data_IF_195997097467
#
_entry.id   IF_195997097467
#
_cell.length_a   1.000
_cell.length_b   1.000
_cell.length_c   1.000
_cell.angle_alpha   90.00
_cell.angle_beta   90.00
_cell.angle_gamma   90.00
#
_symmetry.space_group_name_H-M   'P 1'
#
loop_
_entity.id
_entity.type
_entity.pdbx_description
1 polymer ?
#
# COMPACT_ATOMS: atom_id res chain seq x y z
N UNK A 1 13.31 12.86 18.21
CA UNK A 1 12.94 13.21 16.66
C UNK A 1 13.23 14.13 16.44
N UNK A 2 13.62 14.14 14.74
CA UNK A 2 14.01 14.89 14.15
C UNK A 2 12.98 15.44 12.81
N UNK A 3 11.94 16.82 13.16
CA UNK A 3 10.93 17.25 12.49
C UNK A 3 11.14 17.72 10.79
N UNK A 4 12.41 17.41 10.66
CA UNK A 4 12.61 17.84 9.32
C UNK A 4 12.93 16.30 8.12
N UNK A 5 12.75 15.02 9.21
CA UNK A 5 13.04 13.83 8.54
C UNK A 5 11.35 12.89 8.82
N UNK A 6 10.63 13.18 8.11
CA UNK A 6 9.49 12.67 8.44
C UNK A 6 9.05 11.48 7.35
N UNK A 7 9.07 10.57 7.39
CA UNK A 7 7.81 9.61 6.50
C UNK A 7 6.77 9.10 6.78
N UNK A 8 5.74 8.58 6.16
CA UNK A 8 4.58 8.06 6.84
C UNK A 8 5.09 6.64 5.70
N UNK A 9 4.65 5.41 6.42
CA UNK A 9 4.23 4.06 6.62
C UNK A 9 3.09 3.13 6.83
N UNK A 10 2.70 2.59 5.54
CA UNK A 10 0.76 1.78 6.21
C UNK A 10 0.85 1.04 5.16
N UNK A 11 0.31 0.24 5.68
CA UNK A 11 -0.49 -1.33 5.25
C UNK A 11 -2.14 -0.96 5.12
N UNK A 12 -2.27 -1.69 3.68
CA UNK A 12 -3.91 -1.95 3.58
C UNK A 12 -4.63 -0.30 4.06
N UNK A 13 -5.74 -0.38 4.58
CA UNK A 13 -6.36 1.37 5.33
C UNK A 13 -5.05 1.98 5.52
N UNK A 14 -3.98 1.85 6.57
CA UNK A 14 -2.74 2.64 6.59
C UNK A 14 -2.30 2.77 5.21
N UNK A 15 -1.86 2.16 4.39
CA UNK A 15 -1.27 2.83 2.95
C UNK A 15 -2.38 3.84 2.79
N UNK A 16 -3.67 3.88 2.34
CA UNK A 16 -4.68 4.34 1.73
C UNK A 16 -4.32 5.81 3.07
N UNK A 17 -3.97 5.63 4.28
CA UNK A 17 -3.99 7.35 5.13
C UNK A 17 -2.91 7.71 4.47
N UNK A 18 -1.59 6.87 4.97
CA UNK A 18 -0.23 7.14 4.03
C UNK A 18 -0.41 8.24 2.16
N UNK A 19 -0.96 6.88 1.74
CA UNK A 19 -1.27 7.64 0.65
C UNK A 19 -2.39 9.51 0.58
N UNK A 20 -2.79 9.64 1.58
CA UNK A 20 -3.60 10.98 2.11
C UNK A 20 -2.82 11.78 2.36
N UNK A 21 -2.03 11.34 3.04
CA UNK A 21 -0.64 12.19 4.02
C UNK A 21 -0.09 13.00 3.02
N UNK A 22 -0.19 12.34 1.96
CA UNK A 22 1.08 12.86 0.80
C UNK A 22 0.09 13.43 -0.26
N UNK A 23 -1.10 14.01 -0.13
CA UNK A 23 -1.46 14.84 -1.44
C UNK A 23 -2.88 14.52 -1.91
N UNK A 24 -2.99 12.75 -1.80
CA UNK A 24 -3.90 12.73 -2.87
C UNK A 24 -4.85 12.69 -1.90
N UNK A 25 -6.42 13.31 -3.32
CA UNK A 25 -7.34 13.84 -2.81
C UNK A 25 -8.02 13.09 -3.22
N UNK A 26 -9.75 12.80 -2.36
CA UNK A 26 -10.58 12.66 -2.49
C UNK A 26 -11.82 13.53 -3.17
N UNK A 27 -12.68 13.14 -4.18
CA UNK A 27 -13.45 13.67 -4.79
C UNK A 27 -15.11 12.96 -4.32
N UNK A 28 -15.79 13.60 -3.15
CA UNK A 28 -16.95 13.51 -2.49
C UNK A 28 -18.15 13.38 -3.58
N UNK A 29 -17.64 14.06 -4.71
CA UNK A 29 -19.27 14.38 -5.63
C UNK A 29 -19.06 13.28 -6.69
N UNK A 30 -17.74 12.79 -7.66
CA UNK A 30 -17.49 11.32 -7.75
C UNK A 30 -18.08 9.91 -6.88
N UNK A 31 -18.16 10.27 -5.96
CA UNK A 31 -18.71 9.08 -4.79
C UNK A 31 -19.65 9.22 -5.16
N UNK A 32 -20.69 10.10 -5.01
CA UNK A 32 -21.56 10.44 -5.08
C UNK A 32 -22.63 9.62 -6.38
N UNK A 33 -21.65 10.32 -7.22
CA UNK A 33 -22.30 9.88 -8.61
C UNK A 33 -22.28 8.13 -8.91
N UNK A 34 -20.86 7.78 -8.56
CA UNK A 34 -20.81 6.41 -8.30
C UNK A 34 -21.80 5.51 -7.67
N UNK A 35 -22.26 6.30 -6.60
CA UNK A 35 -23.32 5.50 -5.83
C UNK A 35 -24.71 5.19 -6.63
N UNK A 36 -25.07 6.81 -6.67
CA UNK A 36 -26.11 7.29 -7.88
C UNK A 36 -26.73 5.79 -8.57
N UNK A 37 -25.32 5.75 -9.62
CA UNK A 37 -25.39 4.75 -10.60
C UNK A 37 -25.68 2.88 -10.64
N UNK A 38 -25.35 2.99 -8.98
CA UNK A 38 -26.09 1.39 -8.93
C UNK A 38 -24.95 1.30 -8.40
N UNK A 39 -24.16 1.67 -7.68
CA UNK A 39 -22.76 0.52 -6.92
C UNK A 39 -22.91 0.06 -5.97
N UNK A 40 -24.34 -1.01 -5.94
CA UNK A 40 -24.91 -1.56 -4.74
C UNK A 40 -23.96 -2.99 -4.20
N UNK A 41 -24.05 -2.60 -2.94
CA UNK A 41 -23.03 -3.21 -1.93
C UNK A 41 -21.51 -2.27 -1.47
N UNK A 42 -21.14 -1.74 -2.49
CA UNK A 42 -19.97 -0.97 -2.32
C UNK A 42 -20.26 0.08 -0.70
N UNK A 43 -19.14 -0.50 0.11
CA UNK A 43 -18.94 -0.04 1.36
C UNK A 43 -18.99 1.48 1.63
N UNK A 44 -18.33 2.22 0.34
CA UNK A 44 -18.34 3.66 0.88
C UNK A 44 -19.85 4.49 0.11
N UNK A 45 -20.51 3.20 -0.66
CA UNK A 45 -22.10 4.21 -0.50
C UNK A 45 -22.78 4.34 0.83
N UNK A 46 -22.51 3.48 1.68
CA UNK A 46 -23.30 4.02 3.42
C UNK A 46 -22.71 5.40 3.84
N UNK A 47 -21.80 5.55 3.71
CA UNK A 47 -21.25 7.14 3.68
C UNK A 47 -21.90 8.05 3.23
N UNK A 48 -22.25 8.44 2.42
CA UNK A 48 -22.18 9.28 1.41
C UNK A 48 -23.51 10.14 2.13
N UNK A 49 -24.41 9.89 2.52
CA UNK A 49 -25.63 10.63 3.30
C UNK A 49 -24.84 11.45 4.57
N UNK A 50 -23.64 10.81 5.67
CA UNK A 50 -23.32 11.64 7.06
C UNK A 50 -22.14 12.78 6.19
N UNK A 51 -21.44 12.37 5.06
CA UNK A 51 -20.69 13.21 4.85
C UNK A 51 -20.70 14.07 3.74
N UNK A 52 -21.72 13.70 3.00
CA UNK A 52 -22.14 14.54 1.88
C UNK A 52 -21.00 14.55 0.89
N UNK A 53 -20.89 15.25 -0.58
CA UNK A 53 -20.27 15.20 -1.12
C UNK A 53 -18.81 15.60 -1.60
N UNK A 54 -18.40 16.27 -0.16
CA UNK A 54 -16.93 17.27 -0.09
C UNK A 54 -15.97 16.42 -0.36
N UNK A 55 -15.53 16.97 -1.35
CA UNK A 55 -13.84 16.44 -1.56
C UNK A 55 -13.13 16.98 -0.36
N UNK A 56 -11.38 16.41 -0.19
CA UNK A 56 -10.90 16.66 0.66
C UNK A 56 -9.51 16.44 -0.19
N UNK A 57 -8.51 17.66 0.37
CA UNK A 57 -7.11 16.88 -0.04
C UNK A 57 -6.21 17.65 1.10
N UNK A 58 -5.52 15.86 2.03
CA UNK A 58 -4.67 16.12 2.39
C UNK A 58 -3.49 16.32 2.48
N UNK A 59 -2.73 17.16 2.91
CA UNK A 59 -1.13 17.07 2.53
C UNK A 59 -0.79 17.93 3.93
N UNK A 60 -0.12 16.54 4.51
CA UNK A 60 1.25 17.25 5.36
C UNK A 60 2.25 17.52 5.08
N UNK A 61 2.73 18.97 4.92
CA UNK A 61 3.97 19.54 3.95
C UNK A 61 5.25 18.67 5.50
N UNK A 62 5.33 18.28 6.29
CA UNK A 62 6.46 17.41 7.22
C UNK A 62 6.57 16.59 6.60
N UNK A 63 5.34 15.21 6.17
CA UNK A 63 5.97 14.32 5.13
C UNK A 63 6.48 14.35 3.76
N UNK A 64 7.61 14.03 3.67
CA UNK A 64 9.04 13.96 3.05
C UNK A 64 8.51 12.98 1.39
N UNK A 65 8.05 11.57 2.67
CA UNK A 65 8.06 10.75 1.40
C UNK A 65 6.80 9.37 2.44
N UNK A 66 5.94 8.46 1.39
CA UNK A 66 5.06 7.86 1.86
C UNK A 66 5.76 6.25 1.36
N UNK A 67 5.32 5.00 1.86
CA UNK A 67 5.29 4.38 1.47
C UNK A 67 4.05 3.04 1.81
N UNK A 68 3.68 2.65 1.12
CA UNK A 68 2.37 2.04 0.90
C UNK A 68 2.44 0.62 0.50
N UNK A 69 2.21 -0.59 2.11
CA UNK A 69 2.32 -1.64 1.76
C UNK A 69 0.79 -1.77 1.57
N UNK A 70 0.81 -2.71 0.47
CA UNK A 70 -0.57 -3.70 -0.15
C UNK A 70 -1.42 -2.74 0.14
N UNK A 71 -1.34 -1.16 -0.51
CA UNK A 71 -2.73 -0.27 -0.47
C UNK A 71 -4.01 -0.56 -0.72
N UNK A 72 -4.82 0.03 0.21
CA UNK A 72 -6.11 -0.11 0.12
C UNK A 72 -6.28 1.70 -0.51
N UNK A 73 -7.40 2.26 -1.09
CA UNK A 73 -7.07 3.66 -1.80
C UNK A 73 -7.66 4.01 -2.72
N UNK A 74 -7.26 3.07 -3.95
CA UNK A 74 -7.41 3.37 -5.09
C UNK A 74 -8.90 3.73 -5.90
N UNK A 75 -9.51 2.33 -5.36
CA UNK A 75 -10.90 2.61 -5.42
C UNK A 75 -11.78 4.18 -4.65
N UNK A 76 -10.96 4.96 -3.80
CA UNK A 76 -11.08 5.74 -2.89
C UNK A 76 -10.84 6.94 -3.56
N UNK A 77 -9.46 6.92 -4.03
CA UNK A 77 -9.45 8.30 -4.85
C UNK A 77 -9.19 7.92 -5.93
N UNK A 78 -9.32 7.23 -6.76
CA UNK A 78 -9.20 6.73 -8.22
C UNK A 78 -8.20 7.82 -8.81
N UNK A 79 -7.71 7.72 -10.85
CA UNK A 79 -6.47 7.74 -11.21
C UNK A 79 -6.26 9.79 -11.00
N UNK A 80 -7.16 10.32 -10.69
CA UNK A 80 -7.30 11.77 -10.78
C UNK A 80 -6.88 12.46 -8.83
N UNK A 81 -7.04 11.41 -8.07
CA UNK A 81 -6.93 11.71 -7.28
C UNK A 81 -5.79 11.04 -6.51
N UNK A 82 -5.21 10.22 -6.92
CA UNK A 82 -3.92 9.29 -6.82
C UNK A 82 -2.85 10.35 -7.24
N UNK A 83 -3.15 11.04 -8.46
CA UNK A 83 -2.41 11.89 -9.18
C UNK A 83 -2.06 13.29 -8.41
N UNK A 84 -2.65 13.65 -7.39
CA UNK A 84 -2.60 15.04 -6.68
C UNK A 84 -1.43 14.56 -5.43
N UNK A 85 -1.20 13.54 -5.22
CA UNK A 85 0.15 13.29 -4.54
C UNK A 85 1.29 13.60 -5.27
N UNK A 86 1.84 14.49 -3.80
CA UNK A 86 2.95 15.47 -4.94
C UNK A 86 4.12 14.97 -3.51
N UNK A 87 4.41 13.87 -2.75
CA UNK A 87 5.62 13.42 -2.28
C UNK A 87 6.44 11.84 -2.95
N UNK A 88 7.05 11.80 -3.06
CA UNK A 88 8.08 10.52 -3.26
C UNK A 88 7.38 9.53 -2.61
N UNK A 89 6.88 8.54 -3.47
CA UNK A 89 5.94 7.44 -2.88
C UNK A 89 6.52 5.88 -3.49
N UNK A 90 6.88 5.28 -2.67
CA UNK A 90 6.90 3.60 -3.02
C UNK A 90 5.78 2.77 -2.64
N UNK A 91 5.26 1.97 -3.20
CA UNK A 91 4.16 0.93 -3.47
C UNK A 91 4.74 -0.03 -3.39
N UNK A 92 4.51 -1.02 -2.32
CA UNK A 92 4.69 -2.55 -1.87
C UNK A 92 3.78 -3.39 -2.19
N UNK A 93 3.39 -3.68 -3.52
CA UNK A 93 2.25 -4.67 -4.18
C UNK A 93 3.09 -6.42 -4.00
N UNK A 94 1.90 -6.73 -3.63
CA UNK A 94 1.89 -8.09 -3.05
C UNK A 94 0.76 -8.89 -4.92
N UNK A 95 1.66 -9.82 -5.62
CA UNK A 95 1.16 -9.87 -6.69
C UNK A 95 -0.39 -11.00 -6.32
N UNK A 96 -0.52 -11.68 -5.63
CA UNK A 96 -1.46 -12.72 -5.08
C UNK A 96 -2.27 -12.32 -4.02
N UNK A 97 -2.20 -11.15 -3.68
CA UNK A 97 -3.47 -10.22 -2.86
C UNK A 97 -4.68 -10.68 -3.73
N UNK A 98 -5.70 -11.42 -2.06
CA UNK A 98 -6.92 -11.59 -2.43
C UNK A 98 -7.68 -10.21 -2.00
N UNK A 99 -7.40 -9.40 -1.19
CA UNK A 99 -8.38 -8.70 -0.24
C UNK A 99 -8.07 -7.07 -1.12
N UNK A 100 -7.12 -6.86 -1.92
CA UNK A 100 -6.93 -5.62 -2.64
C UNK A 100 -6.35 -6.14 -3.65
N UNK A 101 -6.45 -6.62 -4.86
CA UNK A 101 -6.28 -7.57 -5.73
C UNK A 101 -5.39 -6.24 -6.66
N UNK A 102 -3.77 -7.11 -6.74
CA UNK A 102 -2.72 -6.50 -7.30
C UNK A 102 -3.15 -5.44 -8.70
N UNK A 103 -3.96 -5.71 -9.39
CA UNK A 103 -4.25 -5.52 -11.09
C UNK A 103 -5.22 -4.21 -11.02
N UNK A 104 -6.00 -4.49 -9.37
CA UNK A 104 -7.56 -3.08 -8.74
C UNK A 104 -6.87 -2.63 -8.19
N UNK A 105 -5.52 -2.33 -7.55
CA UNK A 105 -5.23 -1.65 -6.40
C UNK A 105 -3.95 -1.41 -6.32
N UNK A 106 -2.94 -1.83 -6.33
CA UNK A 106 -1.30 -1.77 -5.84
C UNK A 106 -0.90 -0.88 -7.12
N UNK A 107 -1.37 -1.83 -8.59
CA UNK A 107 -0.54 -0.96 -10.00
C UNK A 107 -1.73 0.41 -10.24
N UNK A 108 -2.74 0.12 -9.95
CA UNK A 108 -3.56 1.56 -10.93
C UNK A 108 -3.29 2.72 -9.61
N UNK A 109 -2.40 2.66 -8.25
CA UNK A 109 -2.29 3.53 -7.73
C UNK A 109 -0.58 3.91 -8.01
N UNK A 110 0.23 2.66 -8.37
CA UNK A 110 1.48 3.21 -8.62
C UNK A 110 1.43 3.75 -9.85
N UNK A 111 0.51 3.12 -11.39
CA UNK A 111 0.12 3.80 -12.54
C UNK A 111 -0.25 5.70 -12.16
N UNK A 112 -1.24 5.95 -11.41
CA UNK A 112 -1.60 7.00 -11.18
C UNK A 112 -0.48 8.11 -10.52
N UNK A 113 0.14 7.98 -10.14
CA UNK A 113 1.25 8.73 -9.03
C UNK A 113 2.22 9.48 -10.07
N UNK A 114 1.89 10.71 -10.22
CA UNK A 114 2.42 11.56 -11.12
C UNK A 114 4.22 12.36 -10.58
N UNK A 115 4.46 12.20 -9.67
CA UNK A 115 5.57 12.20 -8.85
C UNK A 115 6.85 11.27 -8.91
N UNK A 116 7.89 11.34 -8.14
CA UNK A 116 8.91 10.04 -8.00
C UNK A 116 7.84 8.82 -7.04
N UNK A 117 8.16 7.59 -8.48
CA UNK A 117 7.24 6.99 -7.67
C UNK A 117 8.04 5.58 -8.09
N UNK A 118 7.97 4.56 -7.08
CA UNK A 118 8.79 3.47 -7.34
C UNK A 118 7.92 1.73 -6.62
N UNK A 119 7.86 0.58 -7.60
CA UNK A 119 7.23 0.00 -6.95
C UNK A 119 7.73 -1.63 -6.80
N UNK A 120 7.86 -2.04 -5.25
CA UNK A 120 8.14 -3.91 -5.27
C UNK A 120 7.20 -4.17 -5.46
N UNK A 121 7.48 -5.28 -5.99
CA UNK A 121 6.36 -6.37 -6.47
C UNK A 121 7.02 -7.64 -5.46
N UNK A 122 6.11 -8.01 -4.76
CA UNK A 122 6.42 -9.46 -3.69
C UNK A 122 5.55 -10.52 -4.78
N UNK A 123 5.94 -11.67 -5.05
CA UNK A 123 5.24 -12.96 -5.38
C UNK A 123 6.67 -14.17 -4.91
N UNK A 124 5.77 -14.96 -4.44
CA UNK A 124 4.33 -15.47 -4.29
C UNK A 124 4.26 -14.97 -3.09
N UNK A 125 3.43 -13.72 -2.92
CA UNK A 125 3.28 -12.81 -1.66
C UNK A 125 1.41 -12.27 -1.48
N UNK A 126 0.87 -12.47 -0.27
CA UNK A 126 -0.66 -12.05 -0.73
C UNK A 126 -0.67 -10.52 0.65
N UNK A 127 -2.23 -10.65 1.14
CA UNK A 127 -2.00 -9.15 1.29
C UNK A 127 -1.05 -8.50 2.55
N UNK A 128 -1.36 -10.06 3.58
CA UNK A 128 -0.42 -9.83 4.92
C UNK A 128 0.77 -10.04 5.01
N UNK A 129 1.45 -11.10 4.02
CA UNK A 129 2.70 -11.81 3.78
C UNK A 129 3.85 -10.69 4.07
N UNK A 130 3.70 -9.49 4.27
CA UNK A 130 4.82 -8.26 4.64
C UNK A 130 4.91 -7.71 6.02
N UNK A 131 3.86 -8.83 6.78
CA UNK A 131 3.60 -8.11 8.11
C UNK A 131 3.74 -9.15 9.22
N UNK A 132 3.82 -9.18 10.10
CA UNK A 132 3.84 -9.54 11.81
C UNK A 132 2.61 -10.80 11.61
N UNK A 133 1.11 -10.08 11.08
CA UNK A 133 -0.08 -10.96 11.17
C UNK A 133 -0.11 -12.57 10.91
N UNK A 134 1.28 -13.22 9.98
CA UNK A 134 0.82 -14.33 9.25
C UNK A 134 1.96 -15.21 10.31
N UNK A 135 2.85 -14.39 11.46
CA UNK A 135 3.82 -15.74 12.43
C UNK A 135 2.27 -14.98 13.47
N UNK A 136 1.36 -14.08 13.52
CA UNK A 136 0.52 -14.16 15.07
C UNK A 136 -0.50 -14.90 14.82
N UNK A 137 -0.92 -14.99 13.31
CA UNK A 137 -2.01 -15.91 13.17
C UNK A 137 -1.81 -17.48 13.33
N UNK A 138 -0.77 -18.02 13.04
CA UNK A 138 0.30 -19.11 13.44
C UNK A 138 0.04 -19.47 14.73
N UNK A 139 0.27 -18.42 15.80
CA UNK A 139 0.73 -18.37 16.90
C UNK A 139 -0.54 -18.66 17.75
N UNK A 140 -1.54 -17.76 17.66
CA UNK A 140 -2.75 -18.04 17.67
C UNK A 140 -4.07 -18.57 17.37
N UNK A 141 -3.47 -19.62 16.56
CA UNK A 141 -3.65 -20.71 15.40
C UNK A 141 -5.21 -21.36 15.67
N UNK A 142 -6.10 -20.78 16.77
CA UNK A 142 -7.68 -21.74 16.64
C UNK A 142 -8.79 -20.37 16.50
N UNK A 143 -8.32 -19.29 17.11
CA UNK A 143 -9.39 -18.52 17.20
C UNK A 143 -9.32 -17.35 15.83
N UNK A 144 -7.97 -16.92 15.26
CA UNK A 144 -7.66 -15.83 14.52
C UNK A 144 -8.49 -16.95 12.92
N UNK A 145 -7.93 -18.05 12.92
CA UNK A 145 -8.12 -19.46 11.74
C UNK A 145 -9.77 -19.66 11.73
N UNK A 146 -10.72 -19.66 12.72
CA UNK A 146 -11.97 -19.97 12.85
C UNK A 146 -12.75 -18.66 12.48
N UNK A 147 -12.61 -17.74 13.06
CA UNK A 147 -13.37 -16.39 13.31
C UNK A 147 -13.17 -15.38 12.05
N UNK A 148 -12.07 -15.52 11.15
CA UNK A 148 -11.23 -14.44 10.72
C UNK A 148 -11.27 -14.58 9.09
N UNK A 149 -12.00 -15.73 8.84
CA UNK A 149 -11.94 -16.68 7.50
C UNK A 149 -10.94 -16.48 6.76
N UNK A 150 -11.15 -16.32 5.14
CA UNK A 150 -10.08 -16.61 4.19
C UNK A 150 -9.31 -15.37 4.02
N UNK A 151 -9.82 -14.16 5.01
CA UNK A 151 -8.99 -13.11 4.26
C UNK A 151 -7.93 -12.82 5.19
N UNK A 152 -8.27 -13.19 6.95
CA UNK A 152 -7.66 -14.00 7.83
C UNK A 152 -6.31 -14.62 7.47
N UNK A 153 -6.38 -14.94 6.28
CA UNK A 153 -5.11 -16.15 5.87
C UNK A 153 -4.45 -15.16 4.36
N UNK A 154 -4.42 -14.44 3.99
CA UNK A 154 -4.16 -13.75 2.88
C UNK A 154 -2.87 -13.93 2.49
N UNK A 155 -2.34 -14.29 2.01
CA UNK A 155 -0.46 -14.76 2.00
C UNK A 155 -0.37 -15.26 3.12
N UNK A 156 -0.59 -15.95 3.98
CA UNK A 156 -0.39 -16.83 5.00
C UNK A 156 -0.24 -18.22 4.46
N UNK A 157 0.88 -18.78 4.91
CA UNK A 157 0.90 -20.39 4.84
C UNK A 157 1.84 -20.79 3.51
N UNK A 158 1.34 -21.70 2.79
CA UNK A 158 2.04 -22.54 2.23
C UNK A 158 1.86 -22.19 0.41
N UNK A 159 2.38 -22.44 -0.19
CA UNK A 159 2.41 -21.28 -1.86
C UNK A 159 2.40 -19.77 -1.33
N UNK A 160 2.98 -19.31 -0.49
CA UNK A 160 3.42 -17.99 -0.25
C UNK A 160 4.78 -17.78 0.24
N UNK A 161 5.65 -16.77 0.08
CA UNK A 161 6.88 -16.73 0.49
C UNK A 161 6.63 -16.48 1.80
N UNK A 162 7.73 -16.46 2.94
CA UNK A 162 8.06 -16.08 4.29
C UNK A 162 7.70 -14.79 4.74
N UNK A 163 7.18 -14.28 6.02
CA UNK A 163 7.19 -13.06 5.82
C UNK A 163 8.34 -12.63 6.70
N UNK A 164 8.85 -13.24 6.73
CA UNK A 164 10.55 -12.44 7.16
C UNK A 164 11.60 -12.63 5.71
N UNK A 165 11.18 -13.44 4.67
CA UNK A 165 11.54 -13.16 3.45
C UNK A 165 10.88 -11.39 3.00
N UNK A 166 9.51 -11.55 3.16
CA UNK A 166 8.95 -10.20 2.76
C UNK A 166 9.47 -9.01 3.62
N UNK A 167 9.47 -9.42 4.70
CA UNK A 167 9.98 -8.31 5.31
C UNK A 167 11.54 -7.77 5.82
N UNK A 168 11.94 -8.36 5.24
CA UNK A 168 13.83 -8.48 4.63
C UNK A 168 13.43 -7.68 2.86
N UNK A 169 13.03 -7.84 2.14
CA UNK A 169 12.76 -7.53 1.18
C UNK A 169 12.26 -5.99 1.20
N UNK A 170 11.20 -6.01 1.99
CA UNK A 170 10.40 -4.70 1.88
C UNK A 170 11.52 -3.12 3.24
N UNK A 171 12.16 -3.96 3.86
CA UNK A 171 12.88 -3.47 4.47
C UNK A 171 14.11 -2.46 4.09
N UNK A 172 14.97 -3.80 3.29
CA UNK A 172 15.76 -3.02 2.14
C UNK A 172 15.35 -1.91 1.28
N UNK A 173 14.34 -2.31 0.45
CA UNK A 173 13.71 -1.20 0.03
C UNK A 173 13.15 -0.14 0.78
N UNK A 174 13.15 -0.29 1.74
CA UNK A 174 12.33 1.10 2.36
C UNK A 174 13.46 1.68 2.93
N UNK A 175 14.34 1.13 3.68
CA UNK A 175 15.70 1.92 4.21
C UNK A 175 16.52 2.57 3.21
N UNK A 176 16.32 2.06 1.79
CA UNK A 176 17.16 3.04 0.53
C UNK A 176 16.47 3.49 0.13
N UNK A 177 15.07 3.58 0.02
CA UNK A 177 13.93 4.45 -0.25
C UNK A 177 13.76 5.72 0.47
N UNK A 178 13.87 5.47 1.54
CA UNK A 178 13.96 7.10 2.97
C UNK A 178 15.22 7.62 2.56
N UNK A 179 16.33 6.56 3.34
CA UNK A 179 17.80 7.12 2.44
C UNK A 179 17.67 8.44 1.28
N UNK A 180 16.89 7.73 0.35
CA UNK A 180 17.37 8.63 -0.90
C UNK A 180 16.03 9.88 -0.70
N UNK A 181 14.95 10.08 0.08
CA UNK A 181 13.84 11.13 0.00
C UNK A 181 13.47 11.93 0.78
N UNK A 182 14.11 11.19 2.41
CA UNK A 182 14.04 11.67 3.88
C UNK A 182 15.27 12.06 4.32
N UNK A 183 16.61 11.25 3.81
CA UNK A 183 17.86 11.87 4.46
C UNK A 183 18.73 12.44 3.26
N UNK A 184 18.14 12.42 2.32
CA UNK A 184 18.44 12.93 1.41
C UNK A 184 19.55 12.73 0.37
N UNK A 185 19.96 11.26 0.59
CA UNK A 185 21.04 11.06 0.18
C UNK A 185 20.98 10.23 -1.67
N UNK A 186 21.43 11.04 -2.50
CA UNK A 186 21.66 10.92 -3.95
C UNK A 186 22.11 9.55 -4.30
N UNK A 187 23.30 9.11 -3.66
CA UNK A 187 23.87 7.59 -3.84
C UNK A 187 22.94 6.17 -3.03
N UNK A 188 22.07 6.84 -2.37
CA UNK A 188 20.93 5.64 -2.20
C UNK A 188 19.99 4.91 -3.37
N UNK A 189 19.78 6.06 -4.11
CA UNK A 189 19.17 5.58 -5.54
C UNK A 189 19.93 4.55 -5.94
N UNK A 190 21.01 3.62 -6.11
CA UNK A 190 22.25 2.73 -6.54
C UNK A 190 21.05 1.40 -5.63
N UNK A 191 20.83 1.72 -4.25
CA UNK A 191 20.73 0.70 -3.95
C UNK A 191 19.20 0.25 -3.90
N UNK A 192 18.61 1.51 -3.86
CA UNK A 192 16.95 1.44 -3.89
C UNK A 192 16.55 0.48 -5.38
N UNK A 193 17.28 0.89 -6.50
CA UNK A 193 17.29 0.13 -7.95
C UNK A 193 17.35 -1.26 -7.22
N UNK A 194 18.71 -1.95 -6.89
CA UNK A 194 19.01 -3.32 -6.85
C UNK A 194 18.02 -3.36 -5.55
N UNK A 195 17.11 -3.15 -4.34
CA UNK A 195 16.41 -3.46 -3.55
C UNK A 195 15.25 -3.77 -4.09
N UNK A 196 15.18 -2.94 -5.09
CA UNK A 196 13.32 -3.14 -6.16
C UNK A 196 13.72 -4.54 -6.87
N UNK A 197 14.53 -4.78 -7.24
CA UNK A 197 14.91 -6.23 -8.13
C UNK A 197 14.14 -7.27 -7.94
N UNK A 198 13.42 -7.77 -8.72
CA UNK A 198 12.33 -9.27 -8.90
C UNK A 198 13.69 -10.30 -8.32
N UNK A 199 12.68 -11.17 -7.39
CA UNK A 199 13.54 -12.53 -7.18
C UNK A 199 13.59 -13.11 -8.20
N UNK A 200 15.09 -13.47 -8.35
CA UNK A 200 14.95 -14.67 -9.71
C UNK A 200 15.31 -15.88 -8.61
N UNK A 201 14.09 -16.56 -8.60
CA UNK A 201 14.30 -18.10 -8.84
C UNK A 201 14.73 -19.10 -9.64
N UNK A 202 16.02 -19.05 -8.91
CA UNK A 202 16.86 -20.17 -9.64
C UNK A 202 15.81 -21.71 -9.86
N UNK A 203 15.29 -21.88 -10.71
CA UNK A 203 14.61 -23.42 -10.31
C UNK A 203 15.67 -24.17 -9.97
N UNK A 204 15.42 -25.01 -8.81
CA UNK A 204 16.51 -25.95 -8.40
C UNK A 204 15.93 -27.19 -9.62
N UNK A 205 16.66 -27.78 -10.34
CA UNK A 205 16.90 -28.72 -10.87
C UNK A 205 17.30 -30.25 -10.35
#
# INVERSE_FOLDING_TARGET
>A
VDAGRVAVIGHSYGGRAALAMVGARFDGARQQRECAAGAEGDRRCAMVPVFGPRGYRYRDPRVKAAVLLTPAGYRFYRDDGVAAADAPTLVVGAREDRTNPFGEFHRPVFEALRGQRHLLELTPAGHLTATDVCELVDSIGFFARTFGGERARDGCGEGFMSDREALDRVGRATLAFLSLYVDERPEAAFELAEALRPTVRTAAR
#
